data_IF_915789227618
#
_entry.id   IF_915789227618
#
_cell.length_a   1.000
_cell.length_b   1.000
_cell.length_c   1.000
_cell.angle_alpha   90.00
_cell.angle_beta   90.00
_cell.angle_gamma   90.00
#
_symmetry.space_group_name_H-M   'P 1'
#
loop_
_entity.id
_entity.type
_entity.pdbx_description
1 polymer ?
#
# COMPACT_ATOMS: atom_id res chain seq x y z
N UNK A 1 0.40 -10.71 -11.84
CA UNK A 1 -0.36 -9.75 -11.24
C UNK A 1 0.22 -10.39 -10.03
N UNK A 2 -0.25 -11.18 -9.13
CA UNK A 2 0.35 -12.08 -7.83
C UNK A 2 1.68 -12.20 -7.68
N UNK A 3 2.05 -12.36 -8.99
CA UNK A 3 4.16 -11.91 -8.77
C UNK A 3 4.71 -10.79 -8.43
N UNK A 4 3.77 -9.44 -8.97
CA UNK A 4 4.02 -8.01 -8.33
C UNK A 4 4.03 -7.70 -7.40
N UNK A 5 2.59 -8.56 -6.54
CA UNK A 5 2.51 -8.38 -4.97
C UNK A 5 3.20 -9.49 -3.94
N UNK A 6 3.49 -10.68 -4.42
CA UNK A 6 3.90 -11.81 -3.53
C UNK A 6 5.77 -10.56 -3.64
N UNK A 7 6.44 -10.18 -4.72
CA UNK A 7 7.81 -9.54 -4.76
C UNK A 7 7.47 -8.58 -3.89
N UNK A 8 6.44 -7.47 -3.53
CA UNK A 8 6.38 -6.24 -3.18
C UNK A 8 6.06 -6.98 -1.44
N UNK A 9 5.70 -7.62 -1.01
CA UNK A 9 5.87 -8.06 0.04
C UNK A 9 7.10 -8.73 0.52
N UNK A 10 7.48 -9.61 -0.27
CA UNK A 10 8.90 -9.86 -0.08
C UNK A 10 9.81 -9.03 0.11
N UNK A 11 9.92 -7.88 -0.11
CA UNK A 11 10.79 -6.78 -0.23
C UNK A 11 10.20 -5.91 0.79
N UNK A 12 9.13 -5.60 1.22
CA UNK A 12 9.00 -5.07 2.17
C UNK A 12 9.56 -5.68 3.82
N UNK A 13 9.02 -7.11 3.47
CA UNK A 13 9.50 -7.71 4.79
C UNK A 13 11.14 -7.63 5.17
N UNK A 14 11.76 -7.88 3.65
CA UNK A 14 12.91 -7.79 3.69
C UNK A 14 14.04 -6.46 4.01
N UNK A 15 12.95 -5.89 3.76
CA UNK A 15 13.84 -4.21 3.48
C UNK A 15 13.55 -3.21 4.33
N UNK A 16 11.91 -3.46 4.83
CA UNK A 16 11.18 -2.64 5.79
C UNK A 16 10.04 -1.69 4.73
N UNK A 17 9.58 -0.11 5.75
CA UNK A 17 9.11 0.03 4.94
C UNK A 17 8.99 0.96 3.58
N UNK A 18 10.50 1.19 3.50
CA UNK A 18 10.82 1.77 1.98
C UNK A 18 12.00 1.09 1.48
N UNK A 19 11.12 0.06 0.64
CA UNK A 19 12.14 -1.26 -0.16
C UNK A 19 12.91 -0.24 -1.66
N UNK A 20 14.16 -0.91 -2.03
CA UNK A 20 14.64 -0.25 -3.09
C UNK A 20 14.06 -0.90 -4.34
N UNK A 21 13.98 0.20 -5.30
CA UNK A 21 13.22 -0.23 -6.33
C UNK A 21 11.79 -0.18 -6.92
N UNK A 22 10.80 0.45 -5.48
CA UNK A 22 9.57 0.68 -5.57
C UNK A 22 9.56 1.98 -5.38
N UNK A 23 8.48 2.68 -6.22
CA UNK A 23 8.12 3.79 -5.48
C UNK A 23 6.76 3.64 -4.98
N UNK A 24 7.79 4.66 -3.34
CA UNK A 24 6.75 4.58 -2.06
C UNK A 24 6.40 5.72 -1.60
N UNK A 25 5.39 6.25 -1.70
CA UNK A 25 4.98 7.35 -0.91
C UNK A 25 4.50 7.07 0.45
N UNK A 26 4.81 7.93 1.51
CA UNK A 26 4.63 7.83 2.89
C UNK A 26 3.48 9.09 3.02
N UNK A 27 1.77 8.60 3.44
CA UNK A 27 0.59 8.90 3.22
C UNK A 27 0.26 9.27 4.88
N UNK A 28 0.92 8.50 5.77
CA UNK A 28 0.32 8.94 7.78
C UNK A 28 1.56 8.92 8.21
N UNK A 29 1.37 8.88 9.58
CA UNK A 29 2.45 8.61 10.50
C UNK A 29 3.31 7.38 10.16
N UNK A 30 2.48 6.34 10.11
CA UNK A 30 2.60 4.90 9.80
C UNK A 30 2.19 4.42 8.58
N UNK A 31 1.31 5.42 7.93
CA UNK A 31 0.86 4.50 6.71
C UNK A 31 1.57 5.22 5.25
N UNK A 32 1.68 3.90 4.26
CA UNK A 32 2.89 4.13 3.07
C UNK A 32 1.69 3.53 2.07
N UNK A 33 2.30 4.31 1.08
CA UNK A 33 1.54 3.73 -0.52
C UNK A 33 2.71 2.97 -1.54
N UNK A 34 2.49 2.00 -2.11
CA UNK A 34 3.38 1.99 -3.39
C UNK A 34 2.85 1.41 -4.36
N UNK A 35 3.28 2.14 -5.52
CA UNK A 35 2.63 1.58 -6.73
C UNK A 35 3.41 -0.11 -7.49
N UNK A 36 2.75 -0.37 -7.50
CA UNK A 36 2.78 -2.05 -8.13
C UNK A 36 3.04 -1.95 -9.63
N UNK A 37 2.28 -1.43 -10.37
CA UNK A 37 2.43 -0.60 -11.71
C UNK A 37 1.31 0.43 -11.71
N UNK A 38 1.28 1.06 -13.11
CA UNK A 38 0.66 2.16 -13.60
C UNK A 38 -1.07 2.13 -13.12
N UNK A 39 -1.75 0.68 -12.86
CA UNK A 39 -3.02 0.40 -12.35
C UNK A 39 -3.03 0.22 -10.53
N UNK A 40 -2.18 -0.41 -10.19
CA UNK A 40 -2.30 -0.98 -8.80
C UNK A 40 -1.41 -0.46 -8.03
N UNK A 41 -2.17 0.13 -6.68
CA UNK A 41 -1.11 0.58 -5.37
C UNK A 41 -1.64 -0.93 -4.20
N UNK A 42 -0.66 -0.34 -3.53
CA UNK A 42 -0.46 -1.12 -2.79
C UNK A 42 -0.46 -0.29 -0.78
N UNK A 43 -1.40 -0.54 -0.34
CA UNK A 43 -1.05 0.22 1.24
C UNK A 43 -0.76 -0.61 2.03
N UNK A 44 -0.02 0.20 3.48
CA UNK A 44 0.79 -0.60 3.92
C UNK A 44 0.76 0.25 5.41
N UNK A 45 0.57 -0.95 6.53
CA UNK A 45 0.79 0.00 7.85
C UNK A 45 1.48 -0.65 8.91
N UNK A 46 2.57 0.28 9.66
CA UNK A 46 3.46 -0.42 10.42
C UNK A 46 2.80 -0.36 11.70
N UNK A 47 2.89 -1.57 12.47
CA UNK A 47 1.77 -1.25 13.57
C UNK A 47 2.41 -1.66 15.28
N UNK A 48 3.56 -2.30 14.56
CA UNK A 48 4.62 -2.58 15.84
C UNK A 48 6.48 -2.69 15.26
N UNK A 49 6.84 -2.86 16.37
CA UNK A 49 8.62 -2.75 15.56
C UNK A 49 9.40 -3.60 15.37
N UNK A 50 8.30 -4.13 13.67
CA UNK A 50 8.89 -4.75 12.59
C UNK A 50 7.69 -5.49 12.17
N UNK A 51 6.27 -5.28 12.43
CA UNK A 51 5.16 -6.11 11.69
C UNK A 51 4.66 -4.81 10.58
N UNK A 52 3.94 -5.39 9.86
CA UNK A 52 3.52 -4.56 8.64
C UNK A 52 2.12 -5.39 8.05
N UNK A 53 1.19 -4.83 8.54
CA UNK A 53 -0.54 -4.73 7.70
C UNK A 53 -0.76 -4.58 6.49
N UNK A 54 -0.18 -5.40 5.69
CA UNK A 54 -0.37 -4.98 3.99
C UNK A 54 -2.10 -5.20 3.58
N UNK A 55 -2.77 -3.71 3.26
CA UNK A 55 -4.02 -4.19 2.74
C UNK A 55 -3.36 -3.74 1.08
N UNK A 56 -4.16 -4.38 0.47
CA UNK A 56 -4.29 -4.44 -1.41
C UNK A 56 -5.40 -3.60 -2.10
N UNK A 57 -5.00 -2.18 -2.57
CA UNK A 57 -6.52 -1.60 -3.15
C UNK A 57 -6.26 -1.46 -4.48
N UNK A 58 -6.97 -1.81 -4.90
CA UNK A 58 -7.34 -1.78 -6.62
C UNK A 58 -7.34 -0.58 -7.01
N UNK A 59 -6.55 0.37 -7.43
CA UNK A 59 -6.64 1.74 -8.31
C UNK A 59 -7.07 1.24 -9.66
N UNK A 60 -7.35 0.74 -10.06
CA UNK A 60 -8.81 1.03 -11.16
C UNK A 60 -8.76 2.64 -11.63
N UNK A 61 -8.26 2.88 -12.76
CA UNK A 61 -8.73 4.73 -13.43
C UNK A 61 -8.97 5.08 -12.45
N UNK A 62 -8.15 6.29 -12.08
CA UNK A 62 -8.96 7.17 -11.19
C UNK A 62 -10.04 7.64 -10.37
N UNK A 63 -11.07 7.49 -11.56
CA UNK A 63 -12.36 7.29 -11.81
C UNK A 63 -12.51 6.58 -10.42
N UNK A 64 -12.57 5.53 -10.00
CA UNK A 64 -13.33 4.21 -9.80
C UNK A 64 -12.87 4.94 -7.51
N UNK A 65 -11.69 4.89 -7.81
CA UNK A 65 -10.99 5.37 -6.25
C UNK A 65 -11.24 6.66 -5.81
N UNK A 66 -12.21 7.48 -6.42
CA UNK A 66 -13.10 8.60 -5.67
C UNK A 66 -14.31 8.11 -5.63
N UNK A 67 -14.70 7.08 -6.05
CA UNK A 67 -16.21 6.37 -5.63
C UNK A 67 -16.22 5.71 -4.35
N UNK A 68 -14.77 5.56 -3.84
CA UNK A 68 -15.18 5.14 -2.28
C UNK A 68 -15.57 5.95 -1.66
N UNK A 69 -16.31 5.49 -0.74
CA UNK A 69 -17.33 6.81 0.10
C UNK A 69 -16.13 6.66 1.70
N UNK A 70 -15.77 8.41 1.96
CA UNK A 70 -15.05 8.29 2.95
C UNK A 70 -15.23 7.17 4.45
N UNK A 71 -14.71 6.47 4.97
CA UNK A 71 -15.14 5.73 6.33
C UNK A 71 -15.65 6.49 6.86
N UNK A 72 -16.84 5.99 6.96
CA UNK A 72 -17.71 7.07 7.90
C UNK A 72 -17.42 7.05 9.61
N UNK A 73 -16.88 8.16 10.41
CA UNK A 73 -16.30 7.85 11.81
C UNK A 73 -17.87 7.66 12.65
N UNK A 74 -17.93 6.67 13.45
CA UNK A 74 -18.96 7.06 14.10
C UNK A 74 -19.22 7.66 14.57
N UNK A 75 -20.71 7.95 15.09
CA UNK A 75 -21.05 9.09 15.71
C UNK A 75 -21.56 8.71 16.92
#
# INVERSE_FOLDING_TARGET
MQDLVDLAIEDLEAQGTNPQGWDTLKTGEDEYRLWLNYRYRMRYCQIEDRELEIEIFYVGNLRDALDEPSPQTPS
#
